data_IF_937781485206
#
_entry.id   IF_937781485206
#
_cell.length_a   1.000
_cell.length_b   1.000
_cell.length_c   1.000
_cell.angle_alpha   90.00
_cell.angle_beta   90.00
_cell.angle_gamma   90.00
#
_symmetry.space_group_name_H-M   'P 1'
#
loop_
_entity.id
_entity.type
_entity.pdbx_description
1 polymer ?
#
# COMPACT_ATOMS: atom_id res chain seq x y z
N UNK A 1 25.57 -11.31 -7.05
CA UNK A 1 24.13 -11.56 -5.78
C UNK A 1 22.72 -11.03 -6.56
N UNK A 2 22.01 -13.17 -6.07
CA UNK A 2 20.53 -13.15 -6.43
C UNK A 2 20.04 -12.34 -5.65
N UNK A 3 18.94 -11.81 -6.09
CA UNK A 3 17.92 -10.66 -5.19
C UNK A 3 16.54 -11.70 -5.54
N UNK A 4 16.77 -13.04 -5.34
CA UNK A 4 15.15 -14.14 -5.41
C UNK A 4 14.29 -13.91 -4.39
N UNK A 5 13.88 -12.47 -3.64
CA UNK A 5 12.70 -12.66 -3.13
C UNK A 5 12.00 -11.02 -3.65
N UNK A 6 10.72 -11.42 -3.84
CA UNK A 6 10.57 -10.21 -4.01
C UNK A 6 9.99 -9.56 -2.49
N UNK A 7 8.85 -8.33 -3.21
CA UNK A 7 8.54 -7.51 -1.98
C UNK A 7 7.28 -8.11 -1.12
N UNK A 8 6.88 -8.73 -1.76
CA UNK A 8 5.38 -9.24 -1.09
C UNK A 8 5.97 -10.70 -0.14
N UNK A 9 7.07 -11.39 -0.95
CA UNK A 9 7.45 -13.02 0.22
C UNK A 9 8.08 -11.97 0.77
N UNK A 10 8.63 -10.95 1.18
CA UNK A 10 9.86 -10.03 2.09
C UNK A 10 9.12 -9.72 3.25
N UNK A 11 8.02 -8.96 2.59
CA UNK A 11 6.70 -8.89 3.64
C UNK A 11 6.27 -9.53 4.69
N UNK A 12 5.62 -10.91 3.76
CA UNK A 12 4.94 -11.84 4.83
C UNK A 12 6.22 -12.64 5.77
N UNK A 13 7.27 -12.63 5.48
CA UNK A 13 8.67 -13.54 6.00
C UNK A 13 8.72 -12.43 6.87
N UNK A 14 8.85 -11.11 7.04
CA UNK A 14 9.33 -10.53 8.02
C UNK A 14 8.31 -9.14 8.51
N UNK A 15 7.20 -9.66 8.46
CA UNK A 15 6.00 -8.68 9.29
C UNK A 15 6.30 -8.16 10.26
N UNK A 16 6.11 -9.36 11.01
CA UNK A 16 5.98 -8.90 12.48
C UNK A 16 7.51 -8.31 13.14
N UNK A 17 8.44 -8.07 12.59
CA UNK A 17 9.85 -7.71 12.65
C UNK A 17 10.15 -6.38 12.27
N UNK A 18 9.35 -6.20 11.24
CA UNK A 18 9.63 -5.05 10.77
C UNK A 18 9.01 -3.55 11.38
N UNK A 19 9.93 -2.67 11.99
CA UNK A 19 9.44 -1.30 12.61
C UNK A 19 8.83 -0.64 11.55
N UNK A 20 7.98 0.20 12.35
CA UNK A 20 7.35 1.74 11.56
C UNK A 20 8.76 1.98 10.72
N UNK A 21 9.34 2.58 11.16
CA UNK A 21 10.61 3.50 10.54
C UNK A 21 10.94 2.63 9.23
N UNK A 22 11.23 1.14 9.52
CA UNK A 22 11.41 0.41 8.29
C UNK A 22 10.29 0.26 7.07
N UNK A 23 9.90 0.29 7.49
CA UNK A 23 8.38 0.51 6.66
C UNK A 23 8.00 1.28 6.41
N UNK A 24 8.02 2.68 6.84
CA UNK A 24 8.01 3.76 5.88
C UNK A 24 9.36 3.84 4.72
N UNK A 25 10.79 2.90 5.08
CA UNK A 25 11.73 3.85 4.64
C UNK A 25 11.61 2.53 3.13
N UNK A 26 10.91 1.57 3.31
CA UNK A 26 10.29 0.90 2.17
C UNK A 26 9.60 1.82 1.35
N UNK A 27 8.08 2.06 1.75
CA UNK A 27 7.51 2.95 1.13
C UNK A 27 8.45 4.32 0.11
N UNK A 28 8.92 5.23 0.79
CA UNK A 28 9.64 5.95 0.81
C UNK A 28 10.90 5.99 -0.78
N UNK A 29 11.83 4.46 -0.75
CA UNK A 29 12.33 3.48 -1.71
C UNK A 29 11.18 3.62 -3.05
N UNK A 30 10.25 3.32 -3.06
CA UNK A 30 9.11 2.52 -4.07
C UNK A 30 8.85 3.95 -4.15
N UNK A 31 8.28 5.05 -3.94
CA UNK A 31 7.94 6.11 -3.89
C UNK A 31 8.73 6.68 -4.98
N UNK A 32 10.05 7.15 -4.64
CA UNK A 32 11.37 7.50 -4.96
C UNK A 32 11.42 7.23 -6.37
N UNK A 33 11.37 5.97 -6.20
CA UNK A 33 11.56 4.56 -7.98
C UNK A 33 10.42 5.16 -8.79
N UNK A 34 9.67 5.53 -8.36
CA UNK A 34 7.68 6.04 -8.98
C UNK A 34 8.21 7.40 -9.87
N UNK A 35 8.42 8.26 -9.02
CA UNK A 35 8.35 9.79 -9.22
C UNK A 35 9.98 9.75 -9.85
N UNK A 36 10.90 9.25 -10.09
CA UNK A 36 11.61 9.58 -11.31
C UNK A 36 10.94 8.59 -12.51
N UNK A 37 10.70 7.88 -12.69
CA UNK A 37 9.47 6.91 -13.83
C UNK A 37 8.94 7.81 -14.39
N UNK A 38 7.99 8.93 -13.64
CA UNK A 38 7.17 9.63 -13.68
C UNK A 38 7.74 10.82 -14.64
N UNK A 39 9.05 11.42 -13.89
CA UNK A 39 9.63 12.55 -14.51
C UNK A 39 10.17 12.00 -15.77
N UNK A 40 10.56 11.09 -15.93
CA UNK A 40 10.79 10.47 -17.43
C UNK A 40 9.16 10.28 -18.57
N UNK A 41 8.30 11.17 -17.87
CA UNK A 41 6.89 11.05 -18.81
C UNK A 41 6.06 9.52 -18.68
N UNK A 42 6.73 8.40 -17.96
CA UNK A 42 6.54 7.25 -18.48
C UNK A 42 5.28 6.79 -17.12
N UNK A 43 4.50 5.89 -17.44
CA UNK A 43 3.06 5.23 -16.46
C UNK A 43 4.11 4.11 -16.04
N UNK A 44 3.88 3.33 -15.22
CA UNK A 44 4.66 2.25 -14.62
C UNK A 44 3.29 0.81 -15.16
N UNK A 45 1.73 1.58 -14.75
CA UNK A 45 1.26 1.01 -14.82
C UNK A 45 0.75 -0.76 -14.01
N UNK A 46 1.88 -1.50 -13.57
CA UNK A 46 1.76 -2.86 -12.90
C UNK A 46 2.56 -2.60 -11.43
N UNK A 47 2.29 -1.85 -10.98
CA UNK A 47 2.73 -1.18 -9.68
C UNK A 47 2.39 -1.82 -8.70
N UNK A 48 2.20 -3.13 -8.34
CA UNK A 48 2.38 -4.04 -7.26
C UNK A 48 3.06 -5.04 -6.88
N UNK A 49 2.54 -5.72 -5.32
CA UNK A 49 3.57 -6.63 -4.98
C UNK A 49 3.09 -8.23 -5.67
N UNK A 50 2.09 -8.07 -6.41
CA UNK A 50 1.19 -9.70 -7.07
C UNK A 50 -0.31 -9.79 -6.49
N UNK A 51 -1.30 -10.49 -7.15
CA UNK A 51 -2.76 -10.95 -6.91
C UNK A 51 -2.92 -9.84 -6.17
N UNK A 52 -4.36 -9.25 -7.12
CA UNK A 52 -5.29 -8.37 -6.46
C UNK A 52 -6.59 -8.42 -7.87
N UNK A 53 -6.88 -8.41 -8.43
CA UNK A 53 -7.92 -8.76 -9.35
C UNK A 53 -6.96 -9.19 -10.90
N UNK A 54 -7.19 -10.61 -11.40
CA UNK A 54 -6.69 -10.53 -12.68
C UNK A 54 -7.81 -10.53 -14.06
N UNK A 55 -7.94 -10.16 -14.66
CA UNK A 55 -9.05 -9.17 -15.74
C UNK A 55 -8.50 -10.58 -16.70
N UNK A 56 -9.40 -11.90 -16.77
CA UNK A 56 -9.55 -12.43 -18.15
C UNK A 56 -9.69 -12.40 -19.41
N UNK A 57 -10.25 -10.66 -19.92
CA UNK A 57 -10.63 -10.18 -20.67
C UNK A 57 -9.60 -9.41 -21.29
N UNK A 58 -8.47 -9.27 -20.46
CA UNK A 58 -7.14 -8.44 -20.93
C UNK A 58 -6.15 -8.81 -20.26
N UNK A 59 -6.16 -10.44 -20.10
CA UNK A 59 -4.82 -11.01 -19.79
C UNK A 59 -3.68 -9.98 -19.01
N UNK A 60 -4.54 -9.73 -17.53
CA UNK A 60 -3.81 -8.33 -16.94
C UNK A 60 -4.04 -8.25 -15.21
N UNK A 61 -3.70 -8.12 -14.56
CA UNK A 61 -3.71 -7.40 -13.21
C UNK A 61 -4.56 -6.12 -12.62
N UNK A 62 -5.07 -5.78 -12.39
CA UNK A 62 -6.10 -4.50 -12.29
C UNK A 62 -6.78 -4.51 -10.62
N UNK A 63 -6.58 -3.31 -9.94
CA UNK A 63 -7.09 -3.16 -8.81
C UNK A 63 -7.39 -1.72 -8.80
N UNK A 64 -6.74 -0.62 -10.11
CA UNK A 64 -7.60 1.33 -10.08
C UNK A 64 -9.58 1.10 -10.51
N UNK A 65 -9.91 1.45 -9.80
CA UNK A 65 -11.13 1.68 -10.10
C UNK A 65 -11.71 2.01 -11.75
N UNK A 66 -10.85 3.05 -12.54
CA UNK A 66 -10.96 3.32 -13.36
C UNK A 66 -10.56 2.54 -14.42
N UNK A 67 -9.01 1.68 -14.02
CA UNK A 67 -8.77 1.02 -14.99
C UNK A 67 -9.25 -0.09 -15.51
N UNK A 68 -10.11 -1.05 -14.32
CA UNK A 68 -10.98 -1.94 -14.10
C UNK A 68 -12.16 -1.18 -14.90
N UNK A 69 -12.71 -0.03 -14.89
CA UNK A 69 -13.84 0.25 -16.13
C UNK A 69 -13.52 0.24 -17.45
N UNK A 70 -12.25 0.31 -17.85
CA UNK A 70 -11.59 0.06 -19.12
C UNK A 70 -11.01 1.32 -19.58
N UNK A 71 -11.32 2.69 -18.60
CA UNK A 71 -10.27 4.31 -19.06
C UNK A 71 -8.65 3.94 -19.09
N UNK A 72 -8.28 2.70 -18.93
CA UNK A 72 -6.80 2.44 -19.28
C UNK A 72 -5.82 3.15 -18.28
N UNK A 73 -4.73 2.90 -18.58
CA UNK A 73 -3.47 3.27 -16.89
C UNK A 73 -3.14 5.00 -17.11
N UNK A 74 -2.88 5.40 -16.10
CA UNK A 74 -2.72 6.71 -16.25
C UNK A 74 -1.36 7.53 -14.97
N UNK A 75 -1.02 8.53 -14.82
CA UNK A 75 -0.25 8.46 -13.99
C UNK A 75 -0.98 8.61 -12.46
N UNK A 76 -2.13 8.71 -12.16
CA UNK A 76 -3.18 8.56 -11.57
C UNK A 76 -3.60 7.48 -11.00
N UNK A 77 -3.18 6.36 -12.03
CA UNK A 77 -3.58 5.09 -11.75
C UNK A 77 -2.16 4.64 -10.60
N UNK A 78 -0.87 5.02 -11.03
CA UNK A 78 0.32 4.27 -10.30
C UNK A 78 0.22 5.41 -8.86
N UNK A 79 -0.39 5.97 -8.64
CA UNK A 79 -0.79 6.55 -7.08
C UNK A 79 -1.57 5.80 -6.71
N UNK A 80 -2.71 5.32 -7.13
CA UNK A 80 -3.63 4.15 -6.59
C UNK A 80 -3.08 3.15 -6.05
N UNK A 81 -2.08 2.35 -6.60
CA UNK A 81 -1.41 1.12 -6.95
C UNK A 81 -0.44 1.16 -5.58
N UNK A 82 0.30 2.95 -4.99
CA UNK A 82 1.43 3.36 -4.13
C UNK A 82 0.51 3.02 -2.78
N UNK A 83 -0.81 3.38 -2.89
CA UNK A 83 -1.88 3.23 -1.81
C UNK A 83 -2.07 1.58 -1.24
N UNK A 84 -2.21 1.14 -2.19
CA UNK A 84 -2.48 -0.49 -2.35
C UNK A 84 -0.95 -1.18 -1.59
N UNK A 85 0.23 -0.71 -2.28
CA UNK A 85 1.47 -1.12 -1.43
C UNK A 85 1.70 -0.78 0.24
N UNK A 86 1.32 0.84 0.29
CA UNK A 86 1.17 1.14 1.76
C UNK A 86 0.28 0.46 2.39
N UNK A 87 -0.75 0.21 2.06
CA UNK A 87 -1.56 -0.75 2.88
C UNK A 87 -0.77 -1.97 3.23
N UNK A 88 -0.36 -3.34 1.97
CA UNK A 88 0.21 -4.35 2.09
C UNK A 88 1.40 -4.13 3.36
N UNK A 89 2.33 -3.27 3.07
CA UNK A 89 3.05 -2.25 3.95
C UNK A 89 2.64 -2.39 5.31
N UNK A 90 1.80 -1.93 5.25
CA UNK A 90 1.22 -1.73 6.93
C UNK A 90 1.00 -3.06 7.37
N UNK A 91 0.28 -4.12 6.90
CA UNK A 91 -0.82 -5.49 7.01
C UNK A 91 0.09 -6.64 6.85
N UNK A 92 1.53 -7.03 6.23
CA UNK A 92 2.62 -8.04 6.04
C UNK A 92 1.27 -8.81 5.17
N UNK A 93 0.39 -8.67 4.51
CA UNK A 93 -0.54 -9.43 3.71
C UNK A 93 -1.10 -8.75 2.38
N UNK A 94 -1.64 -9.40 1.44
CA UNK A 94 -1.96 -8.83 0.60
C UNK A 94 -3.56 -7.65 0.69
N UNK A 95 -3.71 -6.90 0.17
CA UNK A 95 -4.76 -6.24 0.01
C UNK A 95 -6.72 -6.75 -0.55
N UNK A 96 -7.43 -6.97 0.34
CA UNK A 96 -8.76 -7.39 0.20
C UNK A 96 -8.61 -9.09 0.62
N UNK A 97 -8.03 -9.55 1.07
CA UNK A 97 -8.09 -11.42 1.09
C UNK A 97 -8.72 -11.99 1.72
N UNK A 98 -9.86 -10.89 2.19
CA UNK A 98 -11.10 -11.16 3.21
C UNK A 98 -12.57 -11.77 1.91
N UNK A 99 -11.77 -11.55 0.89
CA UNK A 99 -12.68 -10.97 -0.19
C UNK A 99 -12.92 -12.50 -1.69
N UNK A 100 -13.36 -13.07 -2.39
CA UNK A 100 -13.17 -13.87 -3.47
C UNK A 100 -12.75 -12.63 -4.52
N UNK A 101 -11.75 -13.11 -4.85
CA UNK A 101 -10.71 -11.97 -6.26
C UNK A 101 -11.48 -12.12 -7.77
N UNK A 102 -12.79 -11.99 -7.52
CA UNK A 102 -13.54 -12.03 -8.52
C UNK A 102 -14.07 -10.45 -9.42
N UNK A 103 -15.03 -10.94 -10.10
CA UNK A 103 -15.89 -9.75 -10.70
C UNK A 103 -16.53 -8.80 -9.73
N UNK A 104 -17.09 -9.26 -8.44
CA UNK A 104 -17.91 -8.86 -7.52
C UNK A 104 -16.96 -7.82 -6.92
N UNK A 105 -15.80 -8.57 -6.33
CA UNK A 105 -15.06 -7.52 -6.00
C UNK A 105 -14.41 -6.28 -6.61
N UNK A 106 -14.24 -6.65 -8.07
CA UNK A 106 -14.05 -5.46 -8.80
C UNK A 106 -15.16 -4.40 -9.04
N UNK A 107 -16.41 -5.07 -9.40
CA UNK A 107 -17.50 -3.67 -9.25
C UNK A 107 -17.46 -3.41 -7.16
N UNK A 108 -17.41 -3.64 -6.64
CA UNK A 108 -17.28 -3.20 -5.20
C UNK A 108 -16.35 -2.12 -5.03
N UNK A 109 -15.06 -2.30 -5.48
CA UNK A 109 -13.62 -1.79 -5.46
C UNK A 109 -14.30 -0.40 -6.51
N UNK A 110 -14.86 -0.24 -7.76
CA UNK A 110 -15.69 0.68 -8.74
C UNK A 110 -16.61 1.63 -7.17
N UNK A 111 -16.91 0.81 -6.58
CA UNK A 111 -18.14 1.56 -5.69
C UNK A 111 -18.09 2.44 -4.40
N UNK A 112 -16.37 2.01 -4.30
CA UNK A 112 -15.88 2.59 -3.07
C UNK A 112 -15.10 2.26 -1.96
N UNK A 113 -15.45 0.67 -2.36
CA UNK A 113 -15.04 -0.47 -1.27
C UNK A 113 -13.37 -0.37 -0.87
N UNK A 114 -12.78 -0.33 0.22
CA UNK A 114 -11.21 -0.38 0.58
C UNK A 114 -10.70 -1.26 1.20
N UNK A 115 -9.50 -1.55 1.47
CA UNK A 115 -9.10 -2.45 2.70
C UNK A 115 -9.21 -2.00 3.79
N UNK A 116 -10.15 -2.45 4.90
CA UNK A 116 -10.34 -2.27 5.95
C UNK A 116 -8.76 -2.20 7.17
N UNK A 117 -8.48 -1.28 7.66
CA UNK A 117 -7.72 -0.87 8.78
C UNK A 117 -7.59 -1.37 10.05
N UNK A 118 -7.32 -2.20 10.14
CA UNK A 118 -7.42 -3.30 11.28
C UNK A 118 -6.56 -3.17 12.35
N UNK A 119 -5.95 -2.10 12.52
CA UNK A 119 -4.46 -2.16 13.85
C UNK A 119 -4.36 -0.34 13.49
N UNK A 120 -3.56 -0.09 14.79
CA UNK A 120 -3.29 1.76 14.59
C UNK A 120 -2.17 1.65 13.54
N UNK A 121 -2.03 2.56 13.00
CA UNK A 121 -0.89 3.04 11.84
C UNK A 121 -0.54 4.08 11.92
N UNK A 122 0.68 4.67 11.81
CA UNK A 122 1.00 6.07 12.12
C UNK A 122 0.04 6.85 11.46
N UNK A 123 -0.42 8.22 11.83
CA UNK A 123 -1.10 8.71 11.78
C UNK A 123 -1.24 9.63 10.51
N UNK A 124 0.00 10.17 10.18
CA UNK A 124 0.19 10.79 9.07
C UNK A 124 0.59 9.79 7.73
N UNK A 125 1.12 8.87 8.10
CA UNK A 125 0.92 7.62 7.23
C UNK A 125 0.21 7.29 6.93
N UNK A 126 -1.00 6.90 7.16
CA UNK A 126 -2.64 6.64 6.98
C UNK A 126 -3.20 7.92 6.33
N UNK A 127 -2.90 9.26 6.80
CA UNK A 127 -3.71 10.03 5.60
C UNK A 127 -3.22 10.09 4.46
N UNK A 128 -1.90 10.25 4.23
CA UNK A 128 -1.11 9.91 3.11
C UNK A 128 -1.52 8.87 2.01
N UNK A 129 -1.58 7.36 2.32
CA UNK A 129 -2.37 6.32 1.60
C UNK A 129 -3.37 6.71 1.49
N UNK A 130 -4.71 7.12 2.46
CA UNK A 130 -5.76 7.67 2.02
C UNK A 130 -6.31 8.57 1.01
N UNK A 131 -5.39 9.30 0.71
CA UNK A 131 -5.18 10.43 -0.40
C UNK A 131 -5.03 9.90 -1.73
N UNK A 132 -4.48 8.50 -1.50
CA UNK A 132 -3.08 7.99 -3.16
C UNK A 132 -4.69 7.35 -2.92
N UNK A 133 -5.30 6.63 -2.71
CA UNK A 133 -6.81 5.54 -3.03
C UNK A 133 -8.09 6.15 -3.15
N UNK A 134 -8.37 7.63 -3.47
CA UNK A 134 -9.32 8.62 -3.26
C UNK A 134 -10.16 8.23 -4.71
N UNK A 135 -11.25 8.27 -4.90
CA UNK A 135 -12.20 7.39 -5.55
C UNK A 135 -11.85 8.43 -7.02
N UNK A 136 -11.84 9.53 -6.45
CA UNK A 136 -11.93 10.83 -7.43
C UNK A 136 -9.98 10.65 -7.99
N UNK A 137 -9.45 9.91 -9.16
CA UNK A 137 -8.44 10.25 -9.30
C UNK A 137 -7.69 11.58 -9.25
N UNK A 138 -8.49 12.56 -9.71
CA UNK A 138 -7.97 14.25 -9.42
C UNK A 138 -7.52 14.63 -8.76
N UNK A 139 -7.87 13.85 -7.12
CA UNK A 139 -7.74 14.53 -6.20
C UNK A 139 -6.77 13.87 -5.34
N UNK A 140 -6.01 12.59 -5.94
CA UNK A 140 -4.95 11.66 -5.42
C UNK A 140 -3.76 12.80 -5.89
N UNK A 141 -2.54 13.11 -4.84
CA UNK A 141 -1.29 13.74 -5.19
C UNK A 141 -0.67 13.04 -6.39
N UNK A 142 0.10 14.46 -7.52
CA UNK A 142 0.60 13.31 -8.38
C UNK A 142 1.96 13.39 -7.43
N UNK A 143 3.30 12.96 -7.96
CA UNK A 143 4.25 11.99 -8.07
C UNK A 143 5.25 13.16 -7.30
N UNK A 144 5.63 14.05 -7.41
CA UNK A 144 5.60 15.52 -6.97
C UNK A 144 5.76 15.67 -5.45
N UNK A 145 4.26 16.01 -5.18
CA UNK A 145 3.41 16.32 -4.01
C UNK A 145 3.76 15.02 -2.94
N UNK A 146 3.60 13.73 -3.75
CA UNK A 146 3.87 12.47 -3.24
C UNK A 146 4.82 11.71 -2.72
N UNK A 147 6.05 12.70 -3.18
CA UNK A 147 7.52 12.14 -2.82
C UNK A 147 8.00 13.33 -1.60
N UNK A 148 7.33 14.25 -1.79
CA UNK A 148 7.73 15.07 -0.95
C UNK A 148 6.73 15.14 0.47
N UNK A 149 5.52 14.90 0.59
CA UNK A 149 4.63 14.16 1.60
C UNK A 149 5.89 13.25 2.03
N UNK A 150 6.13 11.51 1.62
CA UNK A 150 6.49 10.65 2.25
C UNK A 150 7.84 11.39 3.08
N UNK A 151 8.65 12.05 2.37
CA UNK A 151 10.02 12.55 2.50
C UNK A 151 9.75 13.47 4.21
N UNK A 152 9.07 14.00 4.18
CA UNK A 152 8.55 14.86 5.36
C UNK A 152 7.99 13.63 6.50
N UNK A 153 7.43 12.59 6.19
CA UNK A 153 6.41 11.78 6.92
C UNK A 153 7.87 11.42 7.36
N UNK A 154 8.63 10.48 6.54
CA UNK A 154 9.63 9.89 7.32
C UNK A 154 10.99 10.80 8.28
N UNK A 155 11.34 12.42 7.73
CA UNK A 155 12.26 12.83 8.66
C UNK A 155 11.35 13.26 9.73
N UNK A 156 10.27 13.39 9.99
CA UNK A 156 8.82 13.71 11.06
C UNK A 156 9.50 12.56 12.36
N UNK A 157 8.96 11.37 11.84
CA UNK A 157 9.33 9.89 12.75
C UNK A 157 10.52 9.52 13.02
N UNK A 158 11.86 9.99 12.03
CA UNK A 158 12.71 10.02 12.52
C UNK A 158 13.04 10.74 13.73
N UNK A 159 12.17 12.23 13.63
CA UNK A 159 12.79 12.70 14.43
C UNK A 159 11.96 12.95 16.30
N UNK A 160 10.84 11.72 15.77
CA UNK A 160 9.16 12.13 16.99
C UNK A 160 9.25 10.51 16.96
N UNK A 161 9.95 9.47 17.22
CA UNK A 161 9.50 8.02 17.49
C UNK A 161 8.57 7.78 18.30
N UNK A 162 8.23 8.70 19.20
CA UNK A 162 7.41 8.52 20.60
C UNK A 162 5.73 8.21 20.05
N UNK A 163 6.14 8.97 18.86
CA UNK A 163 4.75 9.07 17.74
C UNK A 163 4.05 7.66 17.12
N UNK A 164 5.42 6.97 17.10
CA UNK A 164 4.89 5.46 16.08
C UNK A 164 4.57 4.84 17.21
N UNK A 165 3.29 3.99 16.78
CA UNK A 165 1.91 3.14 17.42
C UNK A 165 3.55 2.12 18.03
N UNK A 166 3.74 1.78 18.84
CA UNK A 166 3.86 0.66 19.85
C UNK A 166 3.89 -0.88 19.07
N UNK A 167 4.68 -1.57 18.41
CA UNK A 167 4.25 -2.78 18.23
C UNK A 167 3.39 -3.55 19.45
N UNK A 168 2.16 -4.27 19.32
CA UNK A 168 1.62 -4.53 20.22
C UNK A 168 2.29 -6.25 20.10
N UNK A 169 3.32 -6.43 20.90
CA UNK A 169 3.43 -7.90 21.10
C UNK A 169 2.46 -8.03 21.40
N UNK A 170 1.40 -9.42 21.05
CA UNK A 170 0.87 -10.37 21.98
C UNK A 170 1.15 -10.45 23.34
N UNK A 171 1.01 -9.70 24.31
CA UNK A 171 1.51 -10.14 25.58
C UNK A 171 0.44 -10.79 25.98
N UNK A 172 0.51 -11.66 25.91
CA UNK A 172 -0.44 -13.29 26.94
C UNK A 172 -1.87 -13.25 26.72
N UNK A 173 -2.00 -14.46 25.73
CA UNK A 173 -3.38 -15.77 26.08
C UNK A 173 -2.78 -16.91 26.41
N UNK A 174 -1.92 -16.92 27.30
CA UNK A 174 -1.51 -17.77 28.38
C UNK A 174 -1.57 -18.02 29.67
N UNK A 175 -1.80 -17.02 30.82
CA UNK A 175 -2.04 -16.66 31.62
C UNK A 175 -3.63 -16.84 32.05
N UNK A 176 -4.17 -18.00 31.78
CA UNK A 176 -5.34 -18.35 32.36
C UNK A 176 -5.25 -19.62 32.51
N UNK A 177 -4.08 -20.08 33.23
CA UNK A 177 -4.15 -21.17 34.57
C UNK A 177 -3.63 -20.54 36.06
N UNK A 178 -4.73 -20.90 37.02
CA UNK A 178 -4.77 -20.40 37.89
C UNK A 178 -5.78 -19.50 38.52
N UNK A 179 -7.56 -20.05 38.14
CA UNK A 179 -8.06 -20.64 39.53
C UNK A 179 -8.86 -21.65 39.74
#
# INVERSE_FOLDING_TARGET
MKFNINLREYLQQNHNQLTWNERIKITFLIIDALYFIHIENSIHRDLHSGNILYSQLNDSWRITPEVINGKGYTFRSDIYSIAMLMWEISFGQPPFMNYEHDYILAIDIIDGIRPKIVSEIPSKYKSLMEQCWDANPLKRPDTRTLHKKIREIKSYYQNNPNELPQLITKIDEKTSNIL
#
